data_IF_395990987302
#
_entry.id   IF_395990987302
#
_cell.length_a   1.000
_cell.length_b   1.000
_cell.length_c   1.000
_cell.angle_alpha   90.00
_cell.angle_beta   90.00
_cell.angle_gamma   90.00
#
_symmetry.space_group_name_H-M   'P 1'
#
loop_
_entity.id
_entity.type
_entity.pdbx_description
1 polymer ?
#
# COMPACT_ATOMS: atom_id res chain seq x y z
N UNK A 1 -39.28 53.73 -42.13
CA UNK A 1 -39.37 53.65 -43.57
C UNK A 1 -39.30 52.25 -43.95
N UNK A 2 -39.77 51.62 -44.24
CA UNK A 2 -40.72 51.05 -46.06
C UNK A 2 -39.42 50.46 -46.87
N UNK A 3 -40.19 49.03 -46.73
CA UNK A 3 -40.27 48.25 -47.84
C UNK A 3 -39.24 47.55 -48.72
N UNK A 4 -39.18 46.42 -48.70
CA UNK A 4 -40.23 45.38 -49.04
C UNK A 4 -40.11 44.28 -49.81
N UNK A 5 -40.51 43.38 -49.87
CA UNK A 5 -41.00 42.17 -50.59
C UNK A 5 -40.71 41.52 -51.43
N UNK A 6 -40.61 40.04 -52.06
CA UNK A 6 -41.35 39.08 -53.12
C UNK A 6 -40.00 38.62 -53.37
N UNK A 7 -40.41 37.11 -53.36
CA UNK A 7 -41.66 36.35 -54.07
C UNK A 7 -41.21 35.25 -55.77
N UNK A 8 -41.35 34.19 -55.03
CA UNK A 8 -41.81 33.22 -55.76
C UNK A 8 -40.57 32.57 -57.08
N UNK A 9 -40.75 30.83 -56.94
CA UNK A 9 -40.37 30.12 -57.66
C UNK A 9 -40.27 29.16 -57.23
N UNK A 10 -41.97 28.28 -57.76
CA UNK A 10 -42.12 27.13 -57.38
C UNK A 10 -41.24 26.12 -58.56
N UNK A 11 -40.90 24.88 -58.59
CA UNK A 11 -40.47 24.11 -59.45
C UNK A 11 -41.04 22.60 -58.72
N UNK A 12 -41.92 21.75 -59.14
CA UNK A 12 -41.21 20.58 -58.49
C UNK A 12 -40.89 19.46 -59.81
N UNK A 13 -39.76 18.46 -59.32
CA UNK A 13 -39.82 17.20 -59.47
C UNK A 13 -39.60 16.24 -58.83
N UNK A 14 -40.81 15.45 -58.93
CA UNK A 14 -40.36 14.14 -58.06
C UNK A 14 -39.93 13.13 -59.39
N UNK A 15 -38.88 12.55 -58.05
CA UNK A 15 -38.71 11.17 -58.83
C UNK A 15 -38.21 10.07 -57.40
N UNK A 16 -38.56 9.30 -57.41
CA UNK A 16 -38.65 8.00 -56.64
C UNK A 16 -37.19 7.57 -56.38
N UNK A 17 -36.95 7.52 -55.22
CA UNK A 17 -35.64 6.63 -55.08
C UNK A 17 -35.73 5.36 -54.19
N UNK A 18 -36.26 4.22 -54.03
CA UNK A 18 -36.14 2.78 -53.83
C UNK A 18 -35.32 3.06 -52.10
N UNK A 19 -36.44 2.69 -51.46
CA UNK A 19 -35.67 2.00 -49.85
C UNK A 19 -35.18 1.16 -49.66
N UNK A 20 -33.89 1.41 -49.70
CA UNK A 20 -33.26 -0.11 -49.32
C UNK A 20 -33.28 -0.24 -47.91
N UNK A 21 -33.87 -0.90 -47.04
CA UNK A 21 -33.74 -1.35 -45.74
C UNK A 21 -32.22 -1.67 -45.22
N UNK A 22 -31.50 -1.15 -44.98
CA UNK A 22 -30.14 -1.87 -44.63
C UNK A 22 -30.44 -2.07 -42.96
N UNK A 23 -30.39 -2.91 -42.52
CA UNK A 23 -30.66 -3.80 -40.93
C UNK A 23 -29.15 -2.60 -40.40
N UNK A 24 -29.02 -1.98 -39.66
CA UNK A 24 -27.80 -1.69 -38.99
C UNK A 24 -28.22 -2.65 -37.54
N UNK A 25 -27.35 -3.76 -37.13
CA UNK A 25 -27.13 -4.60 -36.03
C UNK A 25 -26.29 -3.57 -35.40
N UNK A 26 -27.48 -2.61 -34.45
CA UNK A 26 -26.41 -2.65 -33.42
C UNK A 26 -25.40 -3.57 -32.45
N UNK A 27 -24.16 -3.24 -32.37
CA UNK A 27 -23.29 -4.01 -31.71
C UNK A 27 -23.12 -3.11 -30.36
N UNK A 28 -24.29 -3.80 -29.62
CA UNK A 28 -24.18 -3.48 -28.08
C UNK A 28 -22.44 -3.71 -27.60
N UNK A 29 -21.74 -2.53 -27.53
CA UNK A 29 -20.93 -2.56 -26.46
C UNK A 29 -21.10 -2.86 -25.47
N UNK A 30 -20.77 -3.82 -24.67
CA UNK A 30 -20.76 -4.24 -23.29
C UNK A 30 -19.45 -3.34 -22.67
N UNK A 31 -20.11 -2.71 -22.36
CA UNK A 31 -19.19 -1.86 -21.26
C UNK A 31 -19.03 -2.15 -19.79
N UNK A 32 -18.12 -3.60 -19.95
CA UNK A 32 -17.49 -4.03 -18.55
C UNK A 32 -16.66 -3.19 -18.06
N UNK A 33 -17.27 -1.95 -17.29
CA UNK A 33 -16.47 -1.85 -16.48
C UNK A 33 -15.47 -2.45 -15.75
N UNK A 34 -14.43 -2.16 -16.18
CA UNK A 34 -13.40 -2.68 -15.46
C UNK A 34 -13.11 -1.72 -14.31
N UNK A 35 -13.80 -2.41 -13.21
CA UNK A 35 -13.60 -1.84 -11.57
C UNK A 35 -12.78 -2.58 -11.35
N UNK A 36 -10.90 -1.47 -11.83
CA UNK A 36 -9.96 -2.08 -11.26
C UNK A 36 -10.17 -1.93 -9.66
N UNK A 37 -9.98 -3.12 -9.24
CA UNK A 37 -9.90 -3.45 -8.17
C UNK A 37 -9.24 -2.67 -7.33
N UNK A 38 -9.46 -1.16 -6.58
CA UNK A 38 -8.98 -0.55 -5.57
C UNK A 38 -7.74 -1.27 -4.87
N UNK A 39 -6.91 -1.46 -5.09
CA UNK A 39 -5.75 -2.73 -3.70
C UNK A 39 -6.28 -1.78 -2.59
N UNK A 40 -6.99 -2.45 -1.62
CA UNK A 40 -6.85 -1.89 -0.45
C UNK A 40 -5.70 -2.30 0.78
N UNK A 41 -5.07 -1.42 0.05
CA UNK A 41 -3.38 -1.10 0.58
C UNK A 41 -3.62 -0.27 1.52
N UNK A 42 -3.82 -0.75 2.77
CA UNK A 42 -3.67 0.18 4.29
C UNK A 42 -2.26 1.15 3.93
N UNK A 43 -2.02 2.37 3.88
CA UNK A 43 -1.29 3.53 4.08
C UNK A 43 0.21 2.48 5.36
N UNK A 44 1.15 2.95 4.36
CA UNK A 44 2.39 2.40 5.08
C UNK A 44 2.21 3.32 6.72
N UNK A 45 2.37 1.93 7.52
CA UNK A 45 2.95 3.17 9.22
C UNK A 45 4.38 3.07 9.27
N UNK A 46 4.72 3.90 9.98
CA UNK A 46 5.92 3.64 10.37
C UNK A 46 6.86 2.76 11.53
N UNK A 47 7.73 1.90 11.69
CA UNK A 47 8.56 1.51 12.66
C UNK A 47 9.49 1.92 13.38
N UNK A 48 9.51 1.68 14.56
CA UNK A 48 11.09 1.35 14.81
C UNK A 48 12.32 0.72 14.06
N UNK A 49 13.25 1.64 13.83
CA UNK A 49 14.18 1.30 13.09
C UNK A 49 13.88 1.87 11.66
N UNK A 50 12.80 2.10 11.28
CA UNK A 50 13.26 2.89 9.72
C UNK A 50 13.80 4.40 10.03
N UNK A 51 14.46 4.97 8.68
CA UNK A 51 14.79 6.14 8.43
C UNK A 51 14.09 7.08 7.13
N UNK A 52 13.64 8.34 7.96
CA UNK A 52 12.99 9.29 7.21
C UNK A 52 13.84 10.25 7.17
N UNK A 53 13.48 10.69 6.23
CA UNK A 53 14.08 12.14 5.71
C UNK A 53 13.13 12.99 5.59
N UNK A 54 13.55 14.31 6.69
CA UNK A 54 12.04 15.37 6.80
C UNK A 54 12.98 16.53 6.53
N UNK A 55 11.84 17.58 5.44
CA UNK A 55 12.65 18.68 5.12
C UNK A 55 11.76 19.79 4.72
N UNK A 56 12.17 20.80 5.20
CA UNK A 56 11.14 22.25 5.01
C UNK A 56 11.34 23.36 4.42
N UNK A 57 10.77 23.43 3.55
CA UNK A 57 11.09 24.27 2.37
C UNK A 57 11.45 25.91 2.79
N UNK A 58 12.69 26.14 1.81
CA UNK A 58 13.41 27.28 1.67
C UNK A 58 14.54 27.09 3.50
N UNK A 59 14.27 26.13 4.64
CA UNK A 59 15.05 25.86 5.78
C UNK A 59 16.36 25.22 5.67
N UNK A 60 17.43 25.19 5.05
CA UNK A 60 18.52 24.00 4.87
C UNK A 60 18.96 23.49 5.79
N UNK A 61 18.69 24.70 7.08
CA UNK A 61 19.30 24.08 8.54
C UNK A 61 18.44 22.79 9.11
N UNK A 62 17.21 22.75 8.64
CA UNK A 62 15.66 22.06 9.31
C UNK A 62 15.43 20.44 7.92
N UNK A 63 16.56 20.38 6.94
CA UNK A 63 16.94 19.09 6.48
C UNK A 63 17.78 18.04 7.13
N UNK A 64 16.90 17.15 8.09
CA UNK A 64 17.32 15.97 8.59
C UNK A 64 17.23 14.45 8.01
N UNK A 65 17.95 13.56 8.25
CA UNK A 65 17.91 12.30 8.05
C UNK A 65 17.76 11.56 9.75
N UNK A 66 16.56 10.94 9.97
CA UNK A 66 16.03 10.07 11.47
C UNK A 66 16.00 9.30 11.33
N UNK A 67 16.49 8.70 12.47
CA UNK A 67 16.05 6.77 12.53
C UNK A 67 15.01 6.46 13.57
N UNK A 68 13.89 6.34 13.34
CA UNK A 68 12.94 5.91 14.26
C UNK A 68 13.27 5.13 15.53
N UNK A 69 13.41 5.26 16.55
CA UNK A 69 14.05 5.09 18.10
C UNK A 69 13.42 3.64 18.26
N UNK A 70 13.83 3.08 19.39
CA UNK A 70 12.82 2.01 19.74
C UNK A 70 12.15 2.00 21.05
N UNK A 71 11.46 3.22 20.75
CA UNK A 71 10.67 4.04 21.62
C UNK A 71 9.52 4.45 20.98
N UNK A 72 9.70 4.42 19.39
CA UNK A 72 8.87 4.72 18.37
C UNK A 72 8.85 6.59 18.05
N UNK A 73 9.96 6.79 19.16
CA UNK A 73 9.59 8.47 18.39
C UNK A 73 11.18 8.79 17.56
N UNK A 74 11.37 9.91 16.98
CA UNK A 74 12.29 10.82 16.60
C UNK A 74 12.53 12.02 17.49
N UNK A 75 13.73 12.44 17.22
CA UNK A 75 13.68 14.43 17.69
C UNK A 75 13.73 14.87 16.43
N UNK A 76 13.45 16.07 16.33
CA UNK A 76 13.37 16.96 15.26
C UNK A 76 13.77 18.20 15.26
N UNK A 77 14.77 18.95 14.77
CA UNK A 77 15.12 20.22 15.81
C UNK A 77 13.96 21.48 15.80
N UNK A 78 13.81 22.10 17.00
CA UNK A 78 12.91 23.24 17.24
C UNK A 78 11.41 22.72 17.57
N UNK A 79 10.94 21.30 17.37
CA UNK A 79 10.15 21.11 17.64
C UNK A 79 10.18 19.40 18.49
N UNK A 80 11.44 19.10 19.26
CA UNK A 80 11.69 18.41 20.15
C UNK A 80 11.45 16.63 19.51
N UNK A 81 10.82 16.22 20.40
CA UNK A 81 10.45 14.39 20.31
C UNK A 81 9.10 14.52 19.71
N UNK A 82 9.05 13.41 18.59
CA UNK A 82 7.73 13.28 18.15
C UNK A 82 7.56 11.70 18.13
N UNK A 83 6.43 10.95 18.47
CA UNK A 83 5.91 9.66 18.75
C UNK A 83 5.53 9.54 17.35
N UNK A 84 6.56 8.59 16.09
CA UNK A 84 6.03 8.16 14.75
C UNK A 84 5.22 6.85 14.91
N UNK A 85 5.50 6.03 15.80
CA UNK A 85 5.14 4.39 15.65
C UNK A 85 4.05 4.30 15.33
N UNK A 86 3.73 3.47 14.40
CA UNK A 86 2.20 3.21 13.98
C UNK A 86 1.91 4.38 12.98
N UNK A 87 2.33 5.78 12.86
CA UNK A 87 1.85 6.74 12.35
C UNK A 87 2.10 6.33 10.69
N UNK A 88 0.70 7.03 9.76
CA UNK A 88 1.24 7.28 8.29
C UNK A 88 2.62 8.67 8.72
N UNK A 89 3.16 8.40 7.21
CA UNK A 89 4.21 9.52 6.58
C UNK A 89 3.00 11.07 6.96
N UNK A 90 2.34 11.04 6.15
CA UNK A 90 1.15 11.66 6.03
C UNK A 90 0.73 12.63 7.80
N UNK A 91 0.62 11.79 8.32
CA UNK A 91 0.14 12.21 9.64
C UNK A 91 1.64 13.09 10.44
N UNK A 92 2.80 11.71 10.31
CA UNK A 92 3.89 12.58 10.78
C UNK A 92 4.36 14.20 10.02
N UNK A 93 4.48 14.52 8.99
CA UNK A 93 4.38 15.34 8.25
C UNK A 93 3.24 16.46 8.74
N UNK A 94 2.19 16.22 9.22
CA UNK A 94 0.92 17.30 9.96
C UNK A 94 1.65 17.40 11.30
N UNK A 95 2.18 16.81 11.83
CA UNK A 95 2.41 16.70 13.30
C UNK A 95 3.53 18.06 13.52
N UNK A 96 4.82 17.79 12.68
CA UNK A 96 5.69 18.56 12.53
C UNK A 96 5.22 19.88 12.12
N UNK A 97 4.37 19.85 10.82
CA UNK A 97 4.10 21.09 10.51
C UNK A 97 3.30 21.85 11.31
N UNK A 98 2.67 21.34 12.04
CA UNK A 98 2.04 21.93 13.10
C UNK A 98 2.42 22.41 14.25
N UNK A 99 3.81 21.48 14.66
CA UNK A 99 4.08 21.65 15.88
C UNK A 99 5.47 23.16 15.50
N UNK A 100 5.81 23.50 13.85
CA UNK A 100 6.89 24.15 13.33
C UNK A 100 6.00 25.33 13.29
N UNK A 101 4.71 25.61 13.13
CA UNK A 101 4.40 26.55 13.01
C UNK A 101 4.21 27.96 14.02
N UNK A 102 4.88 27.65 15.30
CA UNK A 102 5.28 28.23 16.50
C UNK A 102 6.38 29.07 16.19
N UNK A 103 7.23 28.37 15.35
CA UNK A 103 8.54 29.36 15.01
C UNK A 103 8.70 29.95 13.48
N UNK A 104 7.77 29.56 12.41
CA UNK A 104 8.36 29.43 10.96
C UNK A 104 6.46 29.94 11.16
N UNK A 105 6.25 30.77 9.77
CA UNK A 105 4.99 31.21 9.23
C UNK A 105 4.73 30.20 8.31
N UNK A 106 3.58 29.30 8.24
CA UNK A 106 3.33 28.86 6.64
C UNK A 106 4.43 27.65 6.45
N UNK A 107 4.83 26.78 7.31
CA UNK A 107 5.88 25.77 6.95
C UNK A 107 5.51 25.02 6.29
N UNK A 108 6.20 24.70 4.85
CA UNK A 108 6.24 23.07 3.69
C UNK A 108 6.83 22.29 4.45
N UNK A 109 6.87 21.07 5.16
CA UNK A 109 6.98 19.95 5.50
C UNK A 109 7.06 18.90 4.22
N UNK A 110 8.23 18.30 3.90
CA UNK A 110 8.00 17.08 3.40
C UNK A 110 8.92 16.24 3.96
N UNK A 111 8.43 14.79 4.37
CA UNK A 111 8.44 13.62 5.00
C UNK A 111 9.06 12.67 4.09
N UNK A 112 9.75 12.43 3.85
CA UNK A 112 10.24 10.53 2.98
C UNK A 112 10.92 9.76 3.89
N UNK A 113 10.27 8.20 3.58
CA UNK A 113 10.88 7.61 4.02
C UNK A 113 11.72 6.96 3.14
N UNK A 114 13.50 7.37 3.56
CA UNK A 114 14.83 5.97 2.93
C UNK A 114 14.65 5.09 3.03
N UNK A 115 14.18 4.19 4.16
CA UNK A 115 14.70 2.97 4.54
C UNK A 115 13.43 2.04 5.25
N UNK A 116 13.31 1.66 4.73
CA UNK A 116 12.10 0.45 5.76
C UNK A 116 12.92 -0.61 6.47
N UNK A 117 13.62 -0.50 7.77
CA UNK A 117 14.06 -1.71 8.24
C UNK A 117 13.19 -1.80 9.50
N UNK A 118 12.30 -1.04 9.78
CA UNK A 118 11.03 -1.75 10.69
C UNK A 118 10.36 -2.40 10.54
N UNK A 119 10.23 -3.25 9.33
CA UNK A 119 9.50 -3.96 9.01
C UNK A 119 10.14 -5.39 8.69
N UNK A 120 10.52 -5.97 10.00
CA UNK A 120 11.43 -7.16 9.63
C UNK A 120 10.85 -8.63 10.52
N UNK A 121 10.75 -9.87 9.84
CA UNK A 121 10.04 -10.86 10.07
C UNK A 121 11.43 -11.93 10.01
N UNK A 122 11.12 -12.94 10.93
CA UNK A 122 12.40 -13.92 11.50
C UNK A 122 11.72 -15.28 10.74
N UNK A 123 12.37 -16.54 10.14
CA UNK A 123 12.07 -17.50 9.58
C UNK A 123 13.30 -18.30 9.75
N UNK A 124 12.70 -19.39 10.63
CA UNK A 124 13.75 -20.33 11.30
C UNK A 124 13.36 -21.75 11.07
N UNK A 125 14.21 -22.68 11.53
CA UNK A 125 13.95 -24.23 10.85
C UNK A 125 13.98 -24.57 9.53
N UNK A 126 13.34 -25.58 9.20
CA UNK A 126 13.52 -26.26 7.99
C UNK A 126 13.00 -25.40 6.84
N UNK A 127 13.75 -24.46 6.44
CA UNK A 127 13.99 -23.49 5.20
C UNK A 127 15.24 -23.62 4.70
N UNK A 128 15.12 -23.17 3.44
CA UNK A 128 16.42 -23.25 2.52
C UNK A 128 17.38 -21.85 3.23
N UNK A 129 16.52 -20.88 3.32
CA UNK A 129 17.54 -19.75 3.83
C UNK A 129 16.94 -18.55 5.24
N UNK A 130 17.07 -19.92 5.99
CA UNK A 130 16.84 -19.19 7.75
C UNK A 130 17.63 -17.79 7.45
N UNK A 131 16.54 -16.75 8.56
CA UNK A 131 17.15 -15.28 8.49
C UNK A 131 16.29 -14.56 9.18
N UNK A 132 16.29 -13.33 9.37
CA UNK A 132 15.85 -12.00 9.15
C UNK A 132 15.46 -11.71 7.77
N UNK A 133 14.59 -11.34 7.65
CA UNK A 133 13.59 -10.98 6.15
C UNK A 133 13.28 -9.48 6.57
N UNK A 134 13.63 -8.45 5.57
CA UNK A 134 12.70 -6.96 5.61
C UNK A 134 11.97 -6.66 4.81
N UNK A 135 10.93 -6.62 4.76
CA UNK A 135 9.66 -6.78 3.66
C UNK A 135 9.26 -5.31 3.83
N UNK A 136 8.75 -4.84 2.37
CA UNK A 136 8.86 -3.06 2.14
C UNK A 136 7.59 -2.59 2.34
N UNK A 137 6.46 -3.78 2.79
CA UNK A 137 5.00 -3.77 3.24
C UNK A 137 4.62 -4.81 3.90
N UNK A 138 3.35 -4.99 3.98
CA UNK A 138 2.83 -6.15 5.04
C UNK A 138 2.88 -7.54 4.27
N UNK A 139 3.68 -8.45 4.29
CA UNK A 139 3.74 -9.50 3.38
C UNK A 139 2.65 -10.62 4.75
N UNK A 140 2.32 -11.86 4.04
CA UNK A 140 1.92 -12.73 5.00
C UNK A 140 2.89 -14.02 4.78
N UNK A 141 2.18 -15.08 5.15
CA UNK A 141 3.44 -16.48 5.89
C UNK A 141 3.80 -17.07 4.80
N UNK A 142 3.05 -17.01 3.51
CA UNK A 142 3.82 -18.34 2.51
C UNK A 142 4.55 -17.25 1.50
N UNK A 143 4.65 -15.77 1.57
CA UNK A 143 5.35 -15.07 1.17
C UNK A 143 6.43 -14.90 2.28
N UNK A 144 6.23 -14.86 3.41
CA UNK A 144 7.87 -15.10 3.77
C UNK A 144 8.43 -16.22 3.91
N UNK A 145 7.50 -17.32 3.83
CA UNK A 145 8.31 -18.50 3.69
C UNK A 145 8.78 -18.77 1.88
N UNK A 146 8.19 -18.06 0.98
CA UNK A 146 8.86 -17.91 -0.53
C UNK A 146 10.64 -17.08 -0.33
N UNK A 147 10.39 -15.86 0.92
CA UNK A 147 11.37 -15.23 1.13
C UNK A 147 12.32 -15.93 1.73
N UNK A 148 12.31 -16.88 2.10
CA UNK A 148 13.26 -17.71 2.95
C UNK A 148 13.21 -18.54 1.71
N UNK A 149 13.50 -18.74 0.47
CA UNK A 149 13.48 -19.47 -0.46
C UNK A 149 12.88 -21.10 -0.73
N UNK A 150 11.52 -20.90 0.44
CA UNK A 150 10.68 -22.28 0.59
C UNK A 150 10.92 -23.16 1.69
N UNK A 151 10.26 -24.14 1.60
CA UNK A 151 10.77 -25.08 2.71
C UNK A 151 11.50 -25.68 2.23
N UNK A 152 12.31 -26.57 3.78
CA UNK A 152 13.37 -27.87 2.53
C UNK A 152 12.26 -29.30 2.56
N UNK A 153 13.19 -30.14 2.22
CA UNK A 153 12.45 -31.87 2.15
C UNK A 153 12.05 -32.34 3.51
N UNK A 154 12.69 -31.82 4.21
CA UNK A 154 12.63 -32.43 5.87
C UNK A 154 11.63 -31.79 6.66
N UNK A 155 10.57 -30.24 5.86
CA UNK A 155 10.12 -29.70 6.51
C UNK A 155 8.44 -30.68 7.11
N UNK A 156 8.33 -30.55 8.12
CA UNK A 156 6.67 -30.84 8.83
C UNK A 156 6.12 -29.58 8.49
N UNK A 157 5.29 -30.03 7.30
CA UNK A 157 4.44 -28.15 6.35
C UNK A 157 3.21 -28.46 7.51
N UNK A 158 2.80 -29.71 8.54
CA UNK A 158 1.43 -29.42 8.65
C UNK A 158 1.71 -28.70 10.63
N UNK A 159 3.02 -28.21 10.66
CA UNK A 159 3.34 -28.20 12.20
C UNK A 159 3.85 -26.75 12.02
N UNK A 160 3.46 -25.60 10.95
CA UNK A 160 4.40 -24.45 11.16
C UNK A 160 4.13 -23.58 12.11
N UNK A 161 4.43 -22.25 12.65
CA UNK A 161 3.99 -21.96 13.65
C UNK A 161 4.27 -20.54 13.50
N UNK A 162 3.64 -19.24 13.90
CA UNK A 162 3.93 -18.34 13.98
C UNK A 162 4.04 -17.41 15.66
N UNK A 163 4.92 -17.35 16.20
CA UNK A 163 5.63 -16.62 17.12
C UNK A 163 5.30 -15.27 17.02
N UNK A 164 4.55 -14.83 18.33
CA UNK A 164 3.69 -13.41 18.03
C UNK A 164 3.95 -12.75 19.24
N UNK A 165 4.57 -11.66 19.67
CA UNK A 165 4.59 -10.98 20.61
C UNK A 165 3.56 -10.02 20.87
N UNK A 166 2.27 -10.60 21.79
CA UNK A 166 1.27 -9.39 22.07
C UNK A 166 1.41 -8.99 23.64
N UNK A 167 1.60 -7.78 23.71
CA UNK A 167 1.90 -7.22 25.24
C UNK A 167 2.37 -8.18 26.15
N UNK A 168 3.72 -8.00 25.78
CA UNK A 168 4.82 -9.07 26.40
C UNK A 168 4.84 -10.56 26.42
N UNK A 169 3.48 -10.85 26.35
CA UNK A 169 3.40 -12.39 26.16
C UNK A 169 3.11 -12.69 24.77
N UNK A 170 3.90 -14.53 24.75
CA UNK A 170 3.91 -14.71 23.43
C UNK A 170 2.90 -16.01 22.81
N UNK A 171 2.71 -15.63 22.05
CA UNK A 171 1.32 -16.70 21.46
C UNK A 171 1.75 -17.57 20.17
N UNK A 172 1.67 -18.52 20.33
CA UNK A 172 1.74 -19.11 18.84
C UNK A 172 0.72 -19.78 18.33
N UNK A 173 0.53 -19.27 16.62
CA UNK A 173 0.06 -19.13 16.00
C UNK A 173 -0.19 -20.35 14.45
N UNK A 174 -0.69 -21.73 14.76
CA UNK A 174 -1.01 -22.48 14.04
C UNK A 174 -1.06 -22.27 12.64
N UNK A 175 0.08 -23.00 11.33
CA UNK A 175 -0.18 -22.67 10.45
C UNK A 175 0.21 -24.07 9.72
N UNK A 176 -0.70 -24.42 8.54
CA UNK A 176 -0.10 -25.46 7.88
C UNK A 176 -0.39 -25.61 5.89
N UNK A 177 1.02 -25.36 5.85
CA UNK A 177 0.98 -25.49 4.77
C UNK A 177 0.63 -25.97 3.92
N UNK A 178 0.04 -27.31 4.20
CA UNK A 178 -0.38 -27.91 3.31
C UNK A 178 -1.69 -27.90 2.75
N UNK A 179 -2.51 -27.41 3.61
CA UNK A 179 -4.05 -27.00 3.45
C UNK A 179 -3.85 -25.59 2.51
N UNK A 180 -2.99 -24.84 2.75
CA UNK A 180 -3.12 -23.70 2.08
C UNK A 180 -2.30 -23.87 0.85
N UNK A 181 -1.60 -24.95 0.77
CA UNK A 181 -1.53 -25.13 -0.85
C UNK A 181 -2.63 -26.03 -1.69
N UNK A 182 -3.14 -26.70 -1.17
CA UNK A 182 -4.46 -27.35 -1.70
C UNK A 182 -6.04 -26.30 -1.68
N UNK A 183 -5.72 -24.85 -1.19
CA UNK A 183 -6.34 -24.11 -1.09
C UNK A 183 -7.33 -23.96 -0.06
N UNK A 184 -6.95 -24.76 1.04
CA UNK A 184 -8.00 -24.90 2.27
C UNK A 184 -7.75 -24.16 3.20
N UNK A 185 -8.39 -23.49 4.33
CA UNK A 185 -7.84 -22.68 5.22
C UNK A 185 -7.31 -21.59 4.64
N UNK A 186 -7.63 -20.66 3.96
CA UNK A 186 -6.95 -19.99 3.19
C UNK A 186 -6.79 -18.69 4.58
N UNK A 187 -7.73 -18.54 5.68
CA UNK A 187 -7.67 -17.54 6.96
C UNK A 187 -6.37 -17.82 7.60
N UNK A 188 -5.89 -18.99 7.24
CA UNK A 188 -4.49 -19.14 8.16
C UNK A 188 -3.25 -18.31 7.75
N UNK A 189 -3.32 -18.31 6.22
CA UNK A 189 -2.24 -17.28 5.50
C UNK A 189 -2.26 -15.58 6.31
N UNK A 190 -1.93 -15.57 7.29
CA UNK A 190 -2.15 -14.10 7.83
C UNK A 190 -1.00 -13.32 7.92
N UNK A 191 -1.78 -12.31 7.71
CA UNK A 191 -0.46 -11.25 7.59
C UNK A 191 0.25 -10.95 8.69
N UNK A 192 1.97 -11.09 8.52
CA UNK A 192 2.73 -11.00 9.53
C UNK A 192 3.48 -9.50 9.76
N UNK A 193 3.18 -9.28 11.00
CA UNK A 193 3.79 -7.95 11.94
C UNK A 193 5.39 -7.80 11.99
N UNK A 194 5.85 -6.69 12.06
CA UNK A 194 7.17 -6.39 12.38
C UNK A 194 7.14 -7.92 13.92
N UNK A 195 8.61 -8.63 13.81
CA UNK A 195 9.19 -9.15 14.71
C UNK A 195 8.55 -10.52 14.94
N UNK A 196 7.39 -10.86 14.33
CA UNK A 196 6.83 -12.40 14.35
C UNK A 196 8.00 -13.40 13.35
N UNK A 197 7.90 -13.76 14.28
CA UNK A 197 9.16 -15.37 14.05
C UNK A 197 8.15 -16.52 13.46
N UNK A 198 8.40 -16.86 12.32
CA UNK A 198 7.66 -17.89 11.38
C UNK A 198 9.19 -19.63 12.10
N UNK A 199 8.53 -20.61 12.62
CA UNK A 199 9.05 -21.62 12.40
C UNK A 199 8.50 -22.69 11.72
N UNK A 200 9.45 -23.12 10.89
CA UNK A 200 8.89 -24.45 10.20
C UNK A 200 9.78 -25.73 11.10
N UNK A 201 9.36 -26.55 11.11
CA UNK A 201 10.00 -27.70 12.34
C UNK A 201 10.25 -28.55 11.48
#
# INVERSE_FOLDING_TARGET
>A
MTFNTRMSGLILYSLGILFVAGSSSAVAQDDTGSQAASSDMSPYTVNPGDVLTISVWKEMDLIRQTIIRPDGAFSFPLVGDIQAKGQSVEEIQEIVKQRLERYIPDPVVTVTVDQILGHSVYVLGQVNRPGQFVAAGNIDVMQALALAGGTSVFANLDKIKILRRVNENLIAIPFDYSDIEKGKRLHQNILLVPGDVVVVP
#
